data_IF_344666096566
#
_entry.id   IF_344666096566
#
_cell.length_a   1.000
_cell.length_b   1.000
_cell.length_c   1.000
_cell.angle_alpha   90.00
_cell.angle_beta   90.00
_cell.angle_gamma   90.00
#
_symmetry.space_group_name_H-M   'P 1'
#
loop_
_entity.id
_entity.type
_entity.pdbx_description
1 polymer ?
#
# COMPACT_ATOMS: atom_id res chain seq x y z
N UNK A 1 -3.80 7.91 -12.60
CA UNK A 1 -5.27 7.91 -12.11
C UNK A 1 -6.30 7.42 -13.41
N UNK A 2 -6.28 7.80 -14.23
CA UNK A 2 -7.51 7.61 -14.79
C UNK A 2 -6.92 6.56 -15.96
N UNK A 3 -6.17 5.96 -16.35
CA UNK A 3 -5.74 4.76 -16.80
C UNK A 3 -6.12 3.34 -15.90
N UNK A 4 -6.33 3.43 -14.43
CA UNK A 4 -6.50 2.55 -13.28
C UNK A 4 -8.25 2.72 -13.49
N UNK A 5 -9.17 3.75 -13.54
CA UNK A 5 -10.51 4.43 -13.43
C UNK A 5 -10.80 3.42 -14.67
N UNK A 6 -10.09 3.35 -15.76
CA UNK A 6 -10.62 2.47 -17.01
C UNK A 6 -9.84 1.08 -17.03
N UNK A 7 -9.51 0.50 -15.94
CA UNK A 7 -8.81 -0.98 -16.02
C UNK A 7 -7.79 -1.02 -16.83
N UNK A 8 -7.27 0.12 -17.59
CA UNK A 8 -5.87 0.09 -18.56
C UNK A 8 -4.32 0.22 -17.43
N UNK A 9 -3.62 -0.50 -17.87
CA UNK A 9 -1.92 -0.41 -17.59
C UNK A 9 -1.49 0.97 -17.38
N UNK A 10 -1.01 1.00 -16.29
CA UNK A 10 0.26 2.74 -16.19
C UNK A 10 0.99 2.36 -17.25
N UNK A 11 1.62 3.93 -17.20
CA UNK A 11 2.48 4.08 -18.70
C UNK A 11 4.24 3.08 -17.36
N UNK A 12 4.87 2.75 -18.33
CA UNK A 12 6.04 2.22 -17.97
C UNK A 12 7.10 2.89 -16.85
N UNK A 13 6.71 4.71 -17.11
CA UNK A 13 7.29 5.29 -16.65
C UNK A 13 7.09 5.50 -15.15
N UNK A 14 5.77 5.19 -14.90
CA UNK A 14 4.97 5.10 -13.43
C UNK A 14 5.68 4.23 -12.27
N UNK A 15 6.52 5.26 -11.02
CA UNK A 15 6.77 4.82 -10.16
C UNK A 15 6.26 3.40 -9.44
N UNK A 16 5.14 3.15 -9.35
CA UNK A 16 4.25 2.72 -8.80
C UNK A 16 3.68 1.59 -9.81
N UNK A 17 4.02 1.41 -10.90
CA UNK A 17 3.51 0.18 -11.90
C UNK A 17 4.11 -1.22 -11.18
N UNK A 18 5.19 -1.07 -11.01
CA UNK A 18 5.85 -2.97 -10.01
C UNK A 18 4.92 -3.46 -9.17
N UNK A 19 4.43 -2.27 -8.51
CA UNK A 19 3.27 -2.74 -7.76
C UNK A 19 1.84 -3.15 -7.77
N UNK A 20 1.91 -3.29 -8.50
CA UNK A 20 0.46 -3.97 -9.89
C UNK A 20 -1.03 -2.70 -9.01
N UNK A 21 -0.70 -2.03 -9.47
CA UNK A 21 -1.34 -1.04 -8.68
C UNK A 21 -3.15 -1.27 -9.28
N UNK A 22 -4.21 -0.94 -8.44
CA UNK A 22 -5.43 -1.11 -8.76
C UNK A 22 -6.73 -0.61 -7.55
N UNK A 23 -7.89 -0.31 -8.51
CA UNK A 23 -8.41 0.81 -7.22
C UNK A 23 -9.96 -0.54 -7.04
N UNK A 24 -10.18 -0.14 -5.86
CA UNK A 24 -10.58 -1.37 -4.80
C UNK A 24 -12.47 -0.70 -5.20
N UNK A 25 -12.70 -1.26 -4.58
CA UNK A 25 -14.65 -0.64 -4.43
C UNK A 25 -15.02 0.51 -4.14
N UNK A 26 -13.97 0.66 -2.86
CA UNK A 26 -13.96 2.33 -2.61
C UNK A 26 -13.55 3.57 -3.64
N UNK A 27 -12.70 2.98 -4.37
CA UNK A 27 -11.64 4.14 -5.17
C UNK A 27 -10.86 3.93 -4.12
N UNK A 28 -10.44 3.44 -3.64
CA UNK A 28 -8.89 3.55 -2.82
C UNK A 28 -7.87 2.57 -3.83
N UNK A 29 -6.58 3.20 -3.97
CA UNK A 29 -5.58 2.87 -4.60
C UNK A 29 -4.98 1.39 -3.49
N UNK A 30 -4.58 0.40 -4.62
CA UNK A 30 -4.04 -0.46 -3.19
C UNK A 30 -2.31 -0.94 -4.30
N UNK A 31 -2.63 -2.30 -4.02
CA UNK A 31 -1.63 -2.81 -4.73
C UNK A 31 -1.95 -4.60 -4.63
N UNK A 32 -1.47 -5.24 -5.59
CA UNK A 32 -1.69 -6.71 -6.06
C UNK A 32 -0.48 -7.27 -5.30
N UNK A 33 -0.28 -8.59 -4.89
CA UNK A 33 0.88 -9.41 -4.44
C UNK A 33 0.65 -10.83 -4.16
N UNK A 34 1.48 -11.25 -3.85
CA UNK A 34 1.78 -13.02 -3.77
C UNK A 34 0.56 -13.53 -2.94
N UNK A 35 0.15 -12.73 -2.17
CA UNK A 35 -1.11 -13.23 -1.25
C UNK A 35 -2.65 -12.99 -1.63
N UNK A 36 -2.66 -12.36 -3.02
CA UNK A 36 -4.14 -11.76 -2.95
C UNK A 36 -4.89 -12.82 -3.37
N UNK A 37 -4.77 -14.25 -3.83
CA UNK A 37 -5.61 -15.51 -3.72
C UNK A 37 -5.96 -15.86 -2.34
N UNK A 38 -5.33 -15.86 -1.39
CA UNK A 38 -5.24 -16.40 -0.06
C UNK A 38 -6.28 -16.21 0.84
N UNK A 39 -7.34 -16.99 0.52
CA UNK A 39 -8.83 -16.55 1.58
C UNK A 39 -8.66 -16.22 2.63
N UNK A 40 -7.83 -16.92 3.48
CA UNK A 40 -7.49 -16.92 4.75
C UNK A 40 -7.20 -16.03 5.49
N UNK A 41 -5.97 -14.91 4.74
CA UNK A 41 -5.84 -13.75 4.96
C UNK A 41 -6.69 -12.54 4.54
N UNK A 42 -6.96 -11.55 5.64
CA UNK A 42 -7.53 -10.67 5.25
C UNK A 42 -7.27 -9.74 4.21
N UNK A 43 -8.46 -9.32 3.16
CA UNK A 43 -8.43 -8.42 2.13
C UNK A 43 -6.88 -7.47 2.19
N UNK A 44 -7.03 -6.39 3.59
CA UNK A 44 -6.12 -5.40 4.10
C UNK A 44 -4.63 -5.92 4.32
N UNK A 45 -4.20 -7.07 4.23
CA UNK A 45 -2.97 -7.66 4.33
C UNK A 45 -3.15 -8.16 3.34
N UNK A 46 -3.50 -9.10 2.60
CA UNK A 46 -3.36 -9.25 1.24
C UNK A 46 -2.83 -8.45 0.31
N UNK A 47 -3.88 -6.93 -0.04
CA UNK A 47 -3.82 -6.21 -1.01
C UNK A 47 -3.40 -5.11 -0.21
N UNK A 48 -2.47 -4.49 0.15
CA UNK A 48 -2.04 -3.42 0.82
C UNK A 48 -2.40 -1.59 0.00
N UNK A 49 -3.02 -0.66 1.19
CA UNK A 49 -3.29 0.72 0.75
C UNK A 49 -2.08 1.22 0.37
N UNK A 50 -2.07 1.81 -1.01
CA UNK A 50 -0.93 2.76 -1.31
C UNK A 50 -1.21 4.23 -1.04
N UNK A 51 -0.18 4.36 0.18
CA UNK A 51 -0.07 5.98 0.61
C UNK A 51 0.64 6.64 -0.34
N UNK A 52 -0.13 8.04 -0.92
CA UNK A 52 1.08 8.81 -1.35
C UNK A 52 2.70 9.09 -0.59
N UNK A 53 3.75 9.33 -1.03
CA UNK A 53 4.82 9.24 -0.64
C UNK A 53 4.90 10.73 0.55
N UNK A 54 4.68 11.77 -0.30
CA UNK A 54 5.01 12.73 0.21
C UNK A 54 3.54 13.53 0.57
N UNK A 55 3.21 13.53 1.84
CA UNK A 55 2.19 14.33 2.95
C UNK A 55 2.12 14.21 4.10
N UNK A 56 1.92 15.23 4.60
CA UNK A 56 2.16 15.95 6.09
C UNK A 56 1.05 14.03 6.91
N UNK A 57 0.18 14.34 6.34
CA UNK A 57 -1.49 13.39 7.24
C UNK A 57 -0.55 11.87 7.07
N UNK A 58 -0.08 11.34 6.17
CA UNK A 58 0.74 10.07 6.05
C UNK A 58 2.17 10.13 7.37
N UNK A 59 2.44 10.70 7.03
CA UNK A 59 3.72 10.86 8.15
C UNK A 59 3.08 10.80 9.44
N UNK A 60 2.11 11.26 10.09
CA UNK A 60 1.94 11.59 11.33
C UNK A 60 0.92 9.97 11.21
N UNK A 61 0.38 9.51 10.16
CA UNK A 61 -0.30 8.04 10.40
C UNK A 61 1.06 7.22 10.82
N UNK A 62 2.05 7.26 10.04
CA UNK A 62 3.63 6.24 10.54
C UNK A 62 3.80 6.51 11.77
N UNK A 63 3.57 7.90 12.25
CA UNK A 63 4.47 8.05 13.39
C UNK A 63 3.48 7.60 14.22
N UNK A 64 2.42 7.45 14.18
CA UNK A 64 1.14 7.28 15.63
C UNK A 64 1.39 6.05 15.54
N UNK A 65 1.37 4.68 14.10
CA UNK A 65 1.72 3.68 14.18
C UNK A 65 3.23 2.81 15.03
N UNK A 66 3.78 3.80 14.59
CA UNK A 66 5.27 3.61 14.93
C UNK A 66 5.69 4.28 16.75
N UNK A 67 5.08 5.01 17.09
CA UNK A 67 4.82 5.13 18.75
C UNK A 67 3.73 4.37 19.43
N UNK A 68 2.92 3.78 19.02
CA UNK A 68 1.85 3.52 18.97
C UNK A 68 2.68 1.36 19.49
N UNK A 69 3.05 0.77 18.57
CA UNK A 69 3.47 -0.47 18.58
C UNK A 69 5.21 -0.39 19.22
N UNK A 70 5.70 0.51 20.30
CA UNK A 70 6.61 0.82 20.76
C UNK A 70 7.68 0.13 19.82
N UNK A 71 8.53 0.56 19.16
CA UNK A 71 9.44 -0.08 18.07
C UNK A 71 9.97 -0.80 17.87
N UNK A 72 8.70 -2.04 18.37
CA UNK A 72 9.12 -3.47 18.04
C UNK A 72 9.53 -3.88 16.77
N UNK A 73 10.68 -4.35 16.37
CA UNK A 73 11.57 -4.63 15.35
C UNK A 73 10.80 -4.31 14.47
N UNK A 74 11.22 -3.51 12.84
CA UNK A 74 11.08 -3.64 11.65
C UNK A 74 10.18 -4.50 10.66
N UNK A 75 9.72 -5.77 11.52
CA UNK A 75 9.21 -6.42 10.83
C UNK A 75 7.87 -7.03 11.12
N UNK A 76 7.07 -6.29 12.20
CA UNK A 76 5.89 -6.13 12.08
C UNK A 76 4.46 -5.65 11.93
N UNK A 77 5.70 -3.92 11.69
CA UNK A 77 5.00 -2.76 11.22
C UNK A 77 4.64 -2.70 9.58
N UNK A 78 5.50 -3.28 9.25
CA UNK A 78 5.92 -3.50 7.41
C UNK A 78 4.82 -4.94 7.04
N UNK A 79 3.71 -5.38 7.64
CA UNK A 79 3.44 -6.34 7.26
C UNK A 79 1.79 -5.63 6.52
N UNK A 80 1.61 -4.37 7.92
CA UNK A 80 0.00 -4.01 7.68
C UNK A 80 -0.16 -2.34 6.93
N UNK A 81 1.19 -2.03 7.23
CA UNK A 81 1.56 -1.10 6.24
C UNK A 81 3.01 -0.76 5.46
N UNK A 82 2.28 -1.46 4.10
CA UNK A 82 3.83 -1.90 3.51
C UNK A 82 4.27 -0.33 2.66
N UNK A 83 4.82 0.70 3.75
CA UNK A 83 5.39 1.77 3.35
C UNK A 83 6.78 1.10 2.76
N UNK A 84 6.36 1.16 1.19
CA UNK A 84 7.99 0.88 0.53
C UNK A 84 8.60 2.13 0.98
N UNK A 85 9.62 1.66 1.79
CA UNK A 85 11.04 2.67 2.14
C UNK A 85 11.61 2.40 1.08
N UNK A 86 11.43 3.92 0.62
CA UNK A 86 12.34 4.90 -0.30
C UNK A 86 12.88 5.55 0.92
N UNK A 87 13.71 5.32 1.29
CA UNK A 87 15.32 5.83 1.06
C UNK A 87 16.37 5.54 0.11
#
# INVERSE_FOLDING_TARGET
MKALESEKELEKSSNIRTLIPYLDEHGVLRSRGRLENISAVPKSARTPILLPHKGRIVRMIVRSYHEKYLHQADNVAEERIRFHRLL
#
